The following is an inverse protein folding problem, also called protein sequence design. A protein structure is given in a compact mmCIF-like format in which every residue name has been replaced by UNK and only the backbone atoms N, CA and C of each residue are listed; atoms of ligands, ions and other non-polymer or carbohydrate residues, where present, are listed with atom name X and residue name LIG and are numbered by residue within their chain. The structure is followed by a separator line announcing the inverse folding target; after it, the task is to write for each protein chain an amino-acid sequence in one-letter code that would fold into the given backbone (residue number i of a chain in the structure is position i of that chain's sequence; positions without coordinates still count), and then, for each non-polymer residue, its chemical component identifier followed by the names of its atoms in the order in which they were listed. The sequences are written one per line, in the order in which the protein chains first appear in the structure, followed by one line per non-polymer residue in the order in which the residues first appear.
data_IF_045567236603
#
_entry.id   IF_045567236603
#
_cell.length_a   1.000
_cell.length_b   1.000
_cell.length_c   1.000
_cell.angle_alpha   90.00
_cell.angle_beta   90.00
_cell.angle_gamma   90.00
#
_symmetry.space_group_name_H-M   'P 1'
#
loop_
_entity.id
_entity.type
_entity.pdbx_description
1 polymer ?
#
# COMPACT_ATOMS: atom_id res chain seq x y z
N UNK A 1 10.34 20.74 -31.99
CA UNK A 1 10.36 19.44 -31.72
C UNK A 1 9.68 18.76 -30.18
N UNK A 2 8.52 19.03 -30.40
CA UNK A 2 7.39 18.47 -29.38
C UNK A 2 6.46 17.10 -29.73
N UNK A 3 7.29 15.62 -29.67
CA UNK A 3 6.20 14.42 -29.90
C UNK A 3 6.93 13.63 -29.19
N UNK A 4 7.83 13.19 -28.50
CA UNK A 4 8.34 12.17 -27.34
C UNK A 4 7.95 11.68 -26.29
N UNK A 5 6.33 12.33 -25.95
CA UNK A 5 5.61 12.07 -24.74
C UNK A 5 4.55 11.63 -24.60
N UNK A 6 4.42 10.41 -25.54
CA UNK A 6 2.90 10.12 -25.85
C UNK A 6 2.99 8.91 -26.06
N UNK A 7 4.00 8.20 -25.39
CA UNK A 7 3.52 6.38 -25.20
C UNK A 7 3.40 6.28 -23.65
N UNK A 8 1.81 6.09 -23.34
CA UNK A 8 1.69 5.36 -21.92
C UNK A 8 1.64 4.39 -22.88
N UNK A 9 2.18 3.14 -22.09
CA UNK A 9 2.13 2.00 -22.39
C UNK A 9 0.98 1.11 -21.27
N UNK A 10 -0.22 1.77 -21.88
CA UNK A 10 -0.70 -0.02 -21.35
C UNK A 10 -1.75 -0.42 -22.73
N UNK A 11 -0.66 -1.36 -23.25
CA UNK A 11 -1.53 -2.26 -24.37
C UNK A 11 -2.57 -3.12 -23.68
N UNK A 12 -3.45 -2.83 -23.63
CA UNK A 12 -4.64 -4.36 -23.84
C UNK A 12 -4.56 -4.53 -24.90
N UNK A 13 -4.23 -5.64 -25.61
CA UNK A 13 -4.59 -6.45 -26.38
C UNK A 13 -5.85 -7.39 -26.27
N UNK A 14 -7.05 -6.39 -26.89
CA UNK A 14 -8.44 -7.41 -26.60
C UNK A 14 -9.11 -6.61 -27.94
N UNK A 15 -9.89 -7.42 -28.10
CA UNK A 15 -10.78 -7.19 -29.66
C UNK A 15 -12.14 -6.07 -29.20
N UNK A 16 -11.92 -5.36 -30.68
CA UNK A 16 -13.26 -4.61 -30.22
C UNK A 16 -13.28 -3.25 -30.51
N UNK A 17 -12.48 -2.42 -31.28
CA UNK A 17 -11.94 -0.83 -31.33
C UNK A 17 -13.51 -0.23 -30.83
N UNK A 18 -14.67 -0.01 -30.07
CA UNK A 18 -15.50 0.49 -29.81
C UNK A 18 -15.00 2.04 -30.51
N UNK A 19 -15.38 2.40 -31.46
CA UNK A 19 -15.79 3.66 -32.04
C UNK A 19 -16.66 4.57 -31.78
N UNK A 20 -15.74 5.17 -30.75
CA UNK A 20 -16.45 6.66 -30.51
C UNK A 20 -16.52 7.71 -31.85
N UNK A 21 -17.84 7.73 -31.82
CA UNK A 21 -18.16 9.10 -32.95
C UNK A 21 -17.87 10.81 -32.39
N UNK A 22 -17.56 11.29 -32.88
CA UNK A 22 -17.35 12.85 -32.31
C UNK A 22 -18.44 13.36 -31.15
N UNK A 23 -19.86 12.91 -31.68
CA UNK A 23 -20.97 13.38 -31.04
C UNK A 23 -20.93 12.69 -29.45
N UNK A 24 -20.37 11.66 -29.68
CA UNK A 24 -20.10 10.93 -28.26
C UNK A 24 -19.33 11.92 -26.84
N UNK A 25 -18.24 11.98 -28.19
CA UNK A 25 -17.46 12.76 -27.22
C UNK A 25 -17.67 13.58 -26.94
N UNK A 26 -18.10 14.72 -27.56
CA UNK A 26 -18.87 15.83 -26.93
C UNK A 26 -19.95 16.25 -25.92
N UNK A 27 -20.72 15.16 -26.45
CA UNK A 27 -22.14 15.08 -24.83
C UNK A 27 -21.50 14.19 -23.80
N UNK A 28 -20.12 13.84 -23.46
CA UNK A 28 -18.83 13.15 -22.66
C UNK A 28 -18.51 14.60 -22.04
N UNK A 29 -17.92 15.24 -23.00
CA UNK A 29 -17.46 16.63 -22.45
C UNK A 29 -18.12 17.03 -21.35
N UNK A 30 -19.59 17.77 -22.36
CA UNK A 30 -20.30 18.33 -21.43
C UNK A 30 -21.13 17.97 -20.29
N UNK A 31 -21.07 16.63 -20.21
CA UNK A 31 -21.68 15.93 -19.55
C UNK A 31 -20.67 16.06 -17.94
N UNK A 32 -19.05 15.97 -17.76
CA UNK A 32 -18.59 16.03 -16.78
C UNK A 32 -18.07 17.13 -16.93
N UNK A 33 -17.84 18.41 -17.97
CA UNK A 33 -18.35 20.08 -17.30
C UNK A 33 -19.39 20.82 -16.41
N UNK A 34 -20.44 19.81 -16.99
CA UNK A 34 -21.25 20.80 -16.43
C UNK A 34 -21.66 19.63 -14.67
N UNK A 35 -21.12 18.94 -14.35
CA UNK A 35 -21.12 17.70 -13.26
C UNK A 35 -19.81 18.79 -12.74
N UNK A 36 -18.84 19.30 -13.34
CA UNK A 36 -17.98 19.89 -12.65
C UNK A 36 -18.35 21.27 -11.59
N UNK A 37 -19.16 22.07 -12.66
CA UNK A 37 -19.96 23.27 -12.11
C UNK A 37 -20.68 23.31 -11.37
N UNK A 38 -21.99 22.46 -11.73
CA UNK A 38 -23.13 22.34 -10.90
C UNK A 38 -23.77 20.86 -10.44
N UNK A 39 -22.50 21.09 -9.64
CA UNK A 39 -22.94 19.49 -8.64
C UNK A 39 -23.94 19.34 -7.94
N UNK A 40 -24.66 18.14 -7.90
CA UNK A 40 -25.56 17.80 -6.74
C UNK A 40 -24.79 16.70 -5.95
N UNK A 41 -25.81 16.76 -5.19
CA UNK A 41 -25.34 16.11 -3.47
C UNK A 41 -24.05 14.67 -2.92
N UNK A 42 -24.02 14.47 -4.14
CA UNK A 42 -22.85 13.47 -4.12
C UNK A 42 -21.67 13.50 -4.68
N UNK A 43 -21.60 14.41 -5.79
CA UNK A 43 -20.37 14.74 -6.65
C UNK A 43 -19.50 16.06 -6.02
N UNK A 44 -18.13 15.82 -5.67
CA UNK A 44 -17.48 16.65 -5.34
C UNK A 44 -16.71 17.28 -6.76
N UNK A 45 -17.89 18.35 -6.90
CA UNK A 45 -17.36 19.61 -8.16
C UNK A 45 -16.35 20.34 -7.60
N UNK A 46 -15.84 21.50 -8.41
CA UNK A 46 -14.42 21.92 -8.74
C UNK A 46 -14.14 23.16 -7.67
N UNK A 47 -15.40 23.63 -7.51
CA UNK A 47 -15.37 24.59 -5.98
C UNK A 47 -15.08 23.64 -4.56
N UNK A 48 -15.83 23.00 -4.37
CA UNK A 48 -14.98 21.65 -3.48
C UNK A 48 -13.93 21.04 -3.14
N UNK A 49 -13.40 20.92 -4.28
CA UNK A 49 -12.38 20.09 -4.57
C UNK A 49 -11.12 21.76 -4.18
N UNK A 50 -11.56 22.60 -4.89
CA UNK A 50 -10.70 23.70 -4.53
C UNK A 50 -10.79 23.89 -2.76
N UNK A 51 -11.77 24.25 -2.46
CA UNK A 51 -11.84 24.34 -0.60
C UNK A 51 -11.11 23.90 -0.19
N UNK A 52 -11.67 22.31 -0.35
CA UNK A 52 -10.58 21.03 0.13
C UNK A 52 -9.23 20.72 -0.31
N UNK A 53 -8.76 21.29 -1.12
CA UNK A 53 -7.23 21.15 -1.50
C UNK A 53 -6.37 22.58 -0.66
N UNK A 54 -7.59 23.53 -0.08
CA UNK A 54 -6.80 25.09 0.08
C UNK A 54 -6.86 24.36 1.87
N UNK A 55 -7.85 23.64 2.44
CA UNK A 55 -8.08 23.69 3.63
C UNK A 55 -6.10 22.45 3.84
N UNK A 56 -6.19 21.72 2.97
CA UNK A 56 -5.45 20.91 3.07
C UNK A 56 -3.70 21.78 2.90
N UNK A 57 -3.83 22.85 2.09
CA UNK A 57 -2.99 23.33 2.45
C UNK A 57 -2.75 24.09 4.05
N UNK A 58 -3.76 24.77 4.16
CA UNK A 58 -3.37 25.60 5.76
C UNK A 58 -3.07 24.80 6.69
N UNK A 59 -3.78 23.23 6.55
CA UNK A 59 -3.54 22.84 8.28
C UNK A 59 -1.60 22.34 7.35
N UNK A 60 -1.16 22.37 6.42
CA UNK A 60 0.06 21.33 6.26
C UNK A 60 0.99 23.23 6.79
N UNK A 61 0.32 24.28 6.21
CA UNK A 61 0.99 25.22 6.36
C UNK A 61 1.27 25.38 8.47
N UNK A 62 0.74 25.34 9.08
CA UNK A 62 0.60 25.16 9.87
C UNK A 62 2.05 24.08 10.86
N UNK A 63 1.83 23.02 10.34
CA UNK A 63 2.52 21.78 10.87
C UNK A 63 3.83 22.29 10.25
N UNK A 64 3.99 22.61 9.37
CA UNK A 64 5.50 23.14 8.23
C UNK A 64 6.09 24.42 9.00
N UNK A 65 6.29 25.04 9.98
CA UNK A 65 6.51 26.22 10.65
C UNK A 65 7.73 25.82 10.84
N UNK A 66 7.65 24.70 11.71
CA UNK A 66 8.70 23.84 12.38
C UNK A 66 10.07 23.46 11.75
N UNK A 67 9.92 23.31 10.41
CA UNK A 67 10.41 22.95 8.79
C UNK A 67 11.50 23.83 8.52
N UNK A 68 11.37 25.29 8.79
CA UNK A 68 11.18 27.05 8.14
C UNK A 68 10.46 27.73 7.63
N UNK A 69 10.70 28.77 6.89
CA UNK A 69 10.05 29.83 6.41
C UNK A 69 9.31 29.43 4.66
N UNK A 70 11.17 28.53 4.32
CA UNK A 70 10.87 27.81 2.88
C UNK A 70 9.61 27.15 3.18
N UNK A 71 9.07 26.11 3.68
CA UNK A 71 8.30 25.32 3.38
C UNK A 71 6.68 25.85 3.54
N UNK A 72 6.66 27.02 4.74
CA UNK A 72 5.62 27.94 4.56
C UNK A 72 5.39 29.08 3.84
N UNK A 73 6.43 29.07 2.99
CA UNK A 73 6.59 29.77 1.20
C UNK A 73 6.05 29.00 0.41
N UNK A 74 6.49 27.63 0.21
CA UNK A 74 6.45 26.65 -0.67
C UNK A 74 4.59 26.42 -0.96
N UNK A 75 4.15 26.34 0.94
CA UNK A 75 2.41 26.56 1.02
C UNK A 75 1.82 27.50 0.70
N UNK A 76 2.15 28.34 1.21
CA UNK A 76 1.52 30.15 0.24
C UNK A 76 1.27 30.28 -0.89
N UNK A 77 2.45 29.65 -1.87
CA UNK A 77 2.39 29.81 -3.02
C UNK A 77 1.48 28.29 -3.55
N UNK A 78 1.54 27.50 -3.07
CA UNK A 78 0.62 26.54 -3.31
C UNK A 78 -0.45 27.08 -3.18
N UNK A 79 -1.22 27.40 -2.27
CA UNK A 79 -2.44 28.10 -2.28
C UNK A 79 -2.96 28.67 -3.27
N UNK A 80 -2.30 30.33 -3.75
CA UNK A 80 -2.49 31.12 -4.31
C UNK A 80 -2.43 30.29 -5.95
N UNK A 81 -1.57 29.06 -6.19
CA UNK A 81 -1.94 28.46 -7.17
C UNK A 81 -2.69 27.53 -7.56
N UNK A 82 -3.29 26.89 -6.87
CA UNK A 82 -4.55 26.33 -6.49
C UNK A 82 -6.12 27.50 -7.09
N UNK A 83 -5.46 28.61 -6.23
CA UNK A 83 -7.35 29.55 -5.89
C UNK A 83 -7.07 29.76 -8.18
N UNK A 84 -6.12 30.51 -8.27
CA UNK A 84 -5.90 30.78 -9.73
C UNK A 84 -6.07 29.95 -10.62
N UNK A 85 -5.46 28.37 -10.65
CA UNK A 85 -6.02 27.36 -10.94
C UNK A 85 -7.76 27.04 -11.44
N UNK A 86 -7.90 26.85 -10.22
CA UNK A 86 -9.47 26.92 -10.06
C UNK A 86 -10.20 27.78 -10.98
N UNK A 87 -9.39 29.25 -10.65
CA UNK A 87 -10.29 30.45 -11.38
C UNK A 87 -10.03 30.10 -13.08
N UNK A 88 -8.81 30.01 -13.33
CA UNK A 88 -9.08 29.44 -14.87
C UNK A 88 -10.16 28.65 -15.55
N UNK A 89 -9.69 27.12 -14.71
CA UNK A 89 -10.38 26.07 -15.27
C UNK A 89 -11.90 26.23 -15.16
N UNK A 90 -12.37 27.00 -13.94
CA UNK A 90 -14.05 27.53 -14.18
C UNK A 90 -14.51 28.57 -15.39
N UNK A 91 -13.38 29.20 -15.26
CA UNK A 91 -13.42 30.38 -16.87
C UNK A 91 -13.47 29.34 -18.03
N UNK A 92 -12.31 28.33 -18.11
CA UNK A 92 -12.65 27.03 -19.52
C UNK A 92 -13.77 27.01 -19.65
N UNK A 93 -14.32 26.10 -18.21
CA UNK A 93 -15.53 25.61 -18.55
C UNK A 93 -16.63 25.70 -19.20
N UNK A 94 -16.61 26.89 -18.64
CA UNK A 94 -18.35 27.89 -18.98
C UNK A 94 -17.70 28.36 -20.39
N UNK A 95 -16.75 28.70 -21.18
CA UNK A 95 -16.59 29.22 -22.61
C UNK A 95 -16.78 27.81 -23.28
N UNK A 96 -16.02 26.55 -22.90
CA UNK A 96 -16.65 25.76 -23.09
C UNK A 96 -17.79 24.91 -23.35
N UNK A 97 -18.77 25.16 -22.52
CA UNK A 97 -20.26 24.95 -22.36
C UNK A 97 -20.80 26.24 -23.47
N UNK A 98 -20.31 27.45 -23.29
CA UNK A 98 -21.23 28.71 -23.98
C UNK A 98 -20.95 28.30 -25.42
N UNK A 99 -19.78 28.11 -26.02
CA UNK A 99 -19.15 28.04 -27.65
C UNK A 99 -18.95 26.26 -27.79
N UNK A 100 -20.46 25.62 -27.08
CA UNK A 100 -20.23 24.19 -27.35
C UNK A 100 -20.13 23.43 -28.64
N UNK A 101 -21.16 24.26 -29.36
CA UNK A 101 -21.49 23.66 -31.03
C UNK A 101 -20.30 23.87 -31.33
N UNK A 102 -19.44 25.10 -31.19
CA UNK A 102 -18.21 25.83 -32.60
C UNK A 102 -17.07 24.50 -31.88
N UNK A 103 -16.64 23.65 -30.91
CA UNK A 103 -16.03 23.34 -30.54
C UNK A 103 -15.28 22.46 -31.59
N UNK A 104 -13.80 22.38 -32.01
CA UNK A 104 -13.30 20.89 -32.28
C UNK A 104 -12.73 20.24 -31.59
N UNK A 105 -12.94 18.85 -31.94
CA UNK A 105 -13.18 17.23 -31.72
C UNK A 105 -11.87 17.04 -32.23
N UNK A 106 -10.78 16.43 -31.98
CA UNK A 106 -9.39 15.46 -32.71
C UNK A 106 -9.23 14.26 -32.04
N UNK A 107 -9.15 13.28 -33.03
CA UNK A 107 -8.96 11.98 -31.97
C UNK A 107 -7.39 11.60 -32.32
N UNK A 108 -6.57 12.00 -30.71
CA UNK A 108 -5.31 12.31 -31.03
C UNK A 108 -4.26 10.39 -30.25
N UNK A 109 -5.20 9.66 -30.10
CA UNK A 109 -4.57 8.59 -29.57
C UNK A 109 -5.95 7.82 -29.32
N UNK A 110 -5.88 6.38 -29.18
CA UNK A 110 -6.20 5.41 -29.41
C UNK A 110 -7.82 6.12 -28.27
N UNK A 111 -7.39 6.16 -27.22
CA UNK A 111 -8.72 6.52 -26.41
C UNK A 111 -8.75 7.93 -25.37
N UNK A 112 -7.92 8.83 -26.66
CA UNK A 112 -7.84 10.14 -26.51
C UNK A 112 -8.33 11.14 -27.48
N UNK A 113 -9.14 12.31 -27.09
CA UNK A 113 -9.44 12.99 -27.99
C UNK A 113 -9.30 14.35 -27.37
N UNK A 114 -8.42 15.47 -28.28
CA UNK A 114 -8.31 16.72 -27.81
C UNK A 114 -9.21 17.65 -28.38
N UNK A 115 -9.82 18.95 -27.51
CA UNK A 115 -10.89 19.79 -28.04
C UNK A 115 -10.25 21.12 -28.02
N UNK A 116 -10.88 21.76 -28.75
CA UNK A 116 -10.07 23.11 -28.47
C UNK A 116 -11.52 24.21 -29.06
N UNK A 117 -11.20 25.44 -27.77
CA UNK A 117 -12.32 26.22 -27.67
C UNK A 117 -11.35 27.20 -28.34
N UNK A 118 -12.91 27.93 -29.68
CA UNK A 118 -12.09 29.05 -30.16
C UNK A 118 -11.64 29.71 -29.83
N UNK A 119 -10.54 30.74 -29.61
CA UNK A 119 -10.15 32.28 -29.01
C UNK A 119 -9.26 31.81 -27.91
N UNK A 120 -9.19 30.83 -27.34
CA UNK A 120 -8.47 29.87 -26.07
C UNK A 120 -7.44 29.20 -26.07
N UNK A 121 -6.14 29.72 -25.59
CA UNK A 121 -5.02 28.63 -25.76
C UNK A 121 -5.14 27.47 -25.01
N UNK A 122 -6.20 27.37 -23.75
CA UNK A 122 -6.27 26.25 -22.80
C UNK A 122 -6.60 24.69 -23.87
N UNK A 123 -5.96 23.76 -23.63
CA UNK A 123 -5.72 22.36 -24.10
C UNK A 123 -7.07 21.29 -23.27
N UNK A 124 -7.78 21.74 -23.99
CA UNK A 124 -8.93 20.25 -23.32
C UNK A 124 -8.58 18.86 -23.68
N UNK A 125 -8.23 18.07 -22.74
CA UNK A 125 -8.24 16.45 -22.93
C UNK A 125 -9.35 15.65 -22.83
N UNK A 126 -10.29 14.85 -23.79
CA UNK A 126 -11.44 14.22 -23.33
C UNK A 126 -10.48 12.83 -23.14
N UNK A 127 -10.86 11.69 -22.34
CA UNK A 127 -10.05 10.09 -22.67
C UNK A 127 -10.60 9.16 -21.58
N UNK A 128 -10.83 7.91 -21.73
CA UNK A 128 -10.70 6.58 -21.26
C UNK A 128 -9.52 6.13 -20.51
N UNK A 129 -9.70 6.12 -19.43
CA UNK A 129 -8.86 5.12 -18.17
C UNK A 129 -8.93 3.89 -19.03
N UNK A 130 -8.13 3.15 -18.47
CA UNK A 130 -8.14 1.56 -18.63
C UNK A 130 -9.23 1.52 -17.88
N UNK A 131 -9.30 1.34 -16.47
CA UNK A 131 -10.45 0.82 -16.06
C UNK A 131 -11.95 1.07 -16.79
N UNK A 132 -12.13 1.71 -17.93
CA UNK A 132 -13.44 2.00 -18.78
C UNK A 132 -13.78 3.22 -18.28
N UNK A 133 -13.48 4.02 -17.06
CA UNK A 133 -13.67 5.46 -17.04
C UNK A 133 -13.36 6.53 -17.75
N UNK A 134 -14.33 7.64 -18.06
CA UNK A 134 -13.72 9.01 -18.34
C UNK A 134 -13.36 10.04 -17.79
N UNK A 135 -12.45 10.49 -18.16
CA UNK A 135 -12.05 12.16 -17.71
C UNK A 135 -12.16 13.25 -18.83
N UNK A 136 -11.93 14.23 -18.39
CA UNK A 136 -11.54 15.92 -18.62
C UNK A 136 -10.26 16.21 -18.09
N UNK A 137 -9.08 16.77 -18.96
CA UNK A 137 -8.00 17.31 -18.63
C UNK A 137 -8.18 18.70 -19.12
N UNK A 138 -7.98 19.58 -18.18
CA UNK A 138 -8.14 21.02 -18.71
C UNK A 138 -6.26 20.96 -18.68
N UNK A 139 -5.18 21.24 -19.21
CA UNK A 139 -4.03 21.22 -19.03
C UNK A 139 -3.80 22.94 -19.49
N UNK A 140 -3.38 23.49 -17.80
CA UNK A 140 -3.00 24.96 -17.20
C UNK A 140 -1.64 25.05 -17.20
N UNK A 141 -0.47 24.62 -17.00
CA UNK A 141 0.65 24.16 -16.85
C UNK A 141 1.39 25.53 -16.28
N UNK A 142 0.89 26.32 -14.98
CA UNK A 142 0.92 27.32 -13.69
C UNK A 142 2.10 27.30 -13.63
N UNK A 143 2.84 27.66 -13.02
CA UNK A 143 3.81 27.62 -12.65
C UNK A 143 3.47 28.59 -11.17
N UNK A 144 3.72 27.49 -10.26
CA UNK A 144 3.70 27.98 -8.57
C UNK A 144 4.85 28.38 -8.11
N UNK A 145 5.81 28.08 -8.29
CA UNK A 145 7.23 28.87 -7.74
C UNK A 145 8.67 27.97 -7.99
N UNK A 146 9.48 28.28 -7.82
CA UNK A 146 10.67 27.96 -7.70
C UNK A 146 11.97 27.82 -6.71
N UNK A 147 12.65 27.01 -6.46
CA UNK A 147 12.84 27.60 -4.90
C UNK A 147 13.97 26.34 -4.61
N UNK A 148 14.95 26.67 -3.82
CA UNK A 148 15.79 25.54 -3.26
C UNK A 148 15.42 25.20 -2.02
N UNK A 149 15.75 23.68 -1.60
CA UNK A 149 14.92 23.55 -0.49
C UNK A 149 16.16 22.99 0.69
N UNK A 150 15.72 23.98 1.73
CA UNK A 150 17.28 23.31 3.11
C UNK A 150 16.99 21.98 3.09
N UNK A 151 18.24 21.32 3.67
CA UNK A 151 18.29 19.62 4.13
C UNK A 151 17.29 19.65 5.56
N UNK A 152 16.67 19.76 5.55
CA UNK A 152 15.60 19.94 6.61
C UNK A 152 15.95 18.65 7.26
N UNK A 153 15.34 17.17 6.52
CA UNK A 153 15.69 15.95 6.80
C UNK A 153 16.74 15.54 7.51
N UNK A 154 17.93 16.10 6.96
CA UNK A 154 19.50 16.13 7.95
C UNK A 154 19.78 14.54 7.79
N UNK A 155 18.83 13.49 7.02
CA UNK A 155 19.38 11.88 6.93
C UNK A 155 20.92 11.89 6.31
N UNK A 156 21.34 10.55 6.84
CA UNK A 156 22.49 10.43 6.58
C UNK A 156 22.49 9.71 5.21
N UNK A 157 23.50 10.77 4.20
CA UNK A 157 23.46 10.51 2.84
C UNK A 157 22.97 9.63 1.62
N UNK A 158 23.19 7.85 2.62
CA UNK A 158 23.10 6.51 1.87
C UNK A 158 21.48 6.36 2.43
N UNK A 159 21.19 6.72 3.43
CA UNK A 159 19.44 6.60 3.60
C UNK A 159 18.62 7.79 3.32
N UNK A 160 19.21 8.52 3.27
CA UNK A 160 18.76 9.79 1.83
C UNK A 160 18.46 8.85 0.56
N UNK A 161 19.46 8.66 -0.34
CA UNK A 161 19.37 7.43 -1.29
C UNK A 161 18.39 6.82 -1.03
N UNK A 162 18.08 5.88 -0.47
CA UNK A 162 17.26 4.78 -0.16
C UNK A 162 15.67 5.69 -0.19
N UNK A 163 15.32 6.89 0.82
CA UNK A 163 14.25 7.56 0.93
C UNK A 163 14.18 7.83 -0.26
N UNK A 164 14.88 8.47 -1.45
CA UNK A 164 14.63 8.86 -2.98
C UNK A 164 14.76 7.43 -3.95
N UNK A 165 15.06 6.53 -3.26
CA UNK A 165 14.65 5.66 -4.56
C UNK A 165 13.10 4.94 -4.10
N UNK A 166 12.48 5.52 -2.50
CA UNK A 166 11.11 4.70 -2.47
C UNK A 166 9.96 5.41 -2.94
N UNK A 167 10.67 7.11 -3.30
CA UNK A 167 9.86 7.95 -4.39
C UNK A 167 9.49 7.39 -5.79
N UNK A 168 10.92 6.89 -6.01
CA UNK A 168 10.90 6.56 -7.41
C UNK A 168 10.67 5.47 -7.35
N UNK A 169 10.12 4.46 -6.77
CA UNK A 169 9.03 3.10 -6.77
C UNK A 169 7.48 3.68 -6.48
N UNK A 170 7.59 5.27 -6.19
CA UNK A 170 6.00 5.10 -6.68
C UNK A 170 6.06 6.07 -7.77
N UNK A 171 5.58 7.24 -7.35
CA UNK A 171 5.17 8.07 -8.48
C UNK A 171 6.12 8.87 -9.23
N UNK A 172 7.25 8.98 -8.62
CA UNK A 172 8.40 10.00 -9.10
C UNK A 172 9.24 9.03 -10.32
N UNK A 173 9.84 9.70 -10.81
CA UNK A 173 10.32 9.36 -12.63
C UNK A 173 11.78 9.95 -12.17
N UNK A 174 12.95 9.41 -12.66
CA UNK A 174 14.38 10.23 -13.07
C UNK A 174 14.63 9.81 -14.22
N UNK A 175 14.83 11.44 -14.94
CA UNK A 175 14.57 11.20 -16.51
C UNK A 175 16.08 11.54 -17.08
N UNK A 176 17.81 10.78 -17.23
CA UNK A 176 18.76 10.64 -16.81
C UNK A 176 19.33 12.13 -18.48
N UNK A 177 18.68 11.88 -19.47
CA UNK A 177 18.94 12.58 -20.05
C UNK A 177 19.11 14.21 -20.07
N UNK A 178 17.72 14.47 -18.65
CA UNK A 178 17.58 15.82 -18.58
C UNK A 178 18.28 16.15 -17.14
N UNK A 179 18.75 15.55 -16.27
CA UNK A 179 19.16 15.22 -15.25
C UNK A 179 18.20 15.58 -13.65
N UNK A 180 16.96 15.38 -14.07
CA UNK A 180 15.82 15.69 -13.18
C UNK A 180 15.21 14.50 -13.00
N UNK A 181 14.43 14.81 -11.84
CA UNK A 181 13.42 13.90 -11.21
C UNK A 181 11.90 14.27 -11.42
N UNK A 182 11.03 13.95 -11.64
CA UNK A 182 9.48 14.59 -12.04
C UNK A 182 8.49 13.62 -11.22
N UNK A 183 8.02 14.12 -10.13
CA UNK A 183 6.80 13.73 -9.70
C UNK A 183 5.34 14.30 -9.94
N UNK A 184 4.35 13.58 -10.76
CA UNK A 184 3.38 14.01 -10.65
C UNK A 184 1.97 13.39 -9.24
N UNK A 185 0.79 14.17 -9.38
CA UNK A 185 0.45 13.92 -7.95
C UNK A 185 -0.56 14.52 -8.24
N UNK A 186 -1.97 14.63 -7.69
CA UNK A 186 -3.00 15.34 -6.77
C UNK A 186 -3.54 14.76 -5.92
N UNK A 187 -2.10 15.29 -4.51
CA UNK A 187 -2.26 14.93 -3.05
C UNK A 187 -1.38 16.63 -3.16
N UNK A 188 -2.10 17.08 -2.19
CA UNK A 188 -1.31 18.23 -2.01
C UNK A 188 -0.38 17.82 -0.89
N UNK A 189 -0.26 17.37 0.11
CA UNK A 189 0.71 17.06 0.74
C UNK A 189 2.41 16.60 0.45
N UNK A 190 2.08 15.97 -1.25
CA UNK A 190 3.36 15.38 -1.88
C UNK A 190 4.05 16.29 -2.49
N UNK A 191 3.12 17.20 -3.07
CA UNK A 191 3.78 18.67 -3.24
C UNK A 191 4.59 19.12 -2.47
N UNK A 192 4.21 19.66 -1.38
CA UNK A 192 5.03 20.06 -0.69
C UNK A 192 5.93 19.02 0.61
N UNK A 193 5.97 17.86 0.54
CA UNK A 193 7.12 16.91 1.10
C UNK A 193 7.91 16.36 0.71
N UNK A 194 7.15 16.00 -0.95
CA UNK A 194 8.56 15.76 -2.00
C UNK A 194 10.07 16.44 -1.90
N UNK A 195 10.19 17.43 -2.47
CA UNK A 195 11.42 18.66 -2.56
C UNK A 195 11.98 18.14 -0.98
N UNK A 196 11.72 17.96 -0.09
CA UNK A 196 12.32 17.77 1.04
C UNK A 196 13.44 16.26 1.24
N UNK A 197 13.25 15.71 0.28
CA UNK A 197 14.15 14.74 -0.14
C UNK A 197 15.11 14.83 -1.04
N UNK A 198 15.24 16.23 -1.53
CA UNK A 198 16.30 16.45 -2.77
C UNK A 198 17.00 17.96 -2.11
N UNK A 199 17.80 17.74 -1.18
CA UNK A 199 18.08 19.01 -0.33
C UNK A 199 19.46 19.55 -1.36
N UNK A 200 19.21 21.15 -1.38
CA UNK A 200 19.92 21.98 -1.79
C UNK A 200 19.77 21.61 -3.57
N UNK A 201 18.69 21.09 -3.85
CA UNK A 201 18.47 21.24 -5.44
C UNK A 201 17.38 22.35 -5.44
N UNK A 202 17.57 22.85 -6.87
CA UNK A 202 16.60 23.46 -7.71
C UNK A 202 15.30 22.49 -7.83
N UNK A 203 13.97 23.40 -7.00
CA UNK A 203 12.36 22.40 -6.65
C UNK A 203 11.79 23.75 -8.05
N UNK A 204 11.07 23.19 -9.17
CA UNK A 204 9.81 24.01 -9.81
C UNK A 204 8.66 23.05 -9.71
N UNK A 205 7.41 23.32 -9.01
CA UNK A 205 6.14 23.43 -8.55
C UNK A 205 5.63 23.68 -9.75
N UNK A 206 4.68 22.80 -10.86
CA UNK A 206 3.16 23.42 -11.36
C UNK A 206 1.64 22.59 -11.07
N UNK A 207 1.05 23.60 -11.03
CA UNK A 207 -0.33 22.90 -11.56
C UNK A 207 -0.31 22.72 -12.67
N UNK A 208 0.00 21.13 -13.20
CA UNK A 208 -0.22 21.17 -14.64
C UNK A 208 -1.43 21.09 -15.50
N UNK A 209 -2.18 20.69 -14.65
CA UNK A 209 -3.93 20.37 -14.54
C UNK A 209 -5.38 20.33 -13.78
N UNK A 210 -6.23 20.68 -14.40
CA UNK A 210 -7.45 20.31 -13.18
C UNK A 210 -7.45 19.12 -14.34
N UNK A 211 -8.05 18.16 -13.61
CA UNK A 211 -8.80 16.70 -14.24
C UNK A 211 -10.57 16.81 -13.78
N UNK A 212 -11.51 16.23 -14.27
CA UNK A 212 -12.59 16.04 -13.89
C UNK A 212 -13.03 14.31 -14.41
N UNK A 213 -13.13 13.64 -13.29
CA UNK A 213 -13.39 12.32 -13.31
C UNK A 213 -15.06 12.37 -13.25
N UNK A 214 -15.74 11.20 -13.38
CA UNK A 214 -16.82 10.57 -13.63
C UNK A 214 -17.09 10.77 -12.11
N UNK A 215 -16.23 10.70 -11.04
CA UNK A 215 -16.65 10.85 -9.65
C UNK A 215 -16.38 11.55 -8.84
N UNK A 216 -15.18 13.17 -9.32
CA UNK A 216 -14.83 13.97 -8.59
C UNK A 216 -14.15 14.43 -9.32
N UNK A 217 -13.24 15.81 -9.18
CA UNK A 217 -12.79 16.78 -9.51
C UNK A 217 -11.26 16.73 -8.84
N UNK A 218 -10.01 16.31 -9.38
CA UNK A 218 -8.67 16.67 -9.20
C UNK A 218 -8.09 17.67 -9.19
N UNK A 219 -6.76 18.48 -8.76
CA UNK A 219 -6.09 19.47 -8.90
C UNK A 219 -4.45 18.43 -9.10
N UNK A 220 -4.08 18.47 -10.62
CA UNK A 220 -2.99 17.91 -10.57
C UNK A 220 -1.49 18.58 -11.07
N UNK A 221 -0.93 18.32 -9.86
CA UNK A 221 0.62 18.75 -9.94
C UNK A 221 1.15 18.57 -10.33
N UNK A 222 2.74 18.86 -10.81
CA UNK A 222 3.82 18.60 -11.35
C UNK A 222 4.81 19.22 -10.12
N UNK A 223 6.02 17.97 -10.06
CA UNK A 223 7.44 18.52 -8.98
C UNK A 223 8.42 18.18 -9.69
N UNK A 224 9.07 19.20 -10.14
CA UNK A 224 10.51 18.59 -10.84
C UNK A 224 11.52 19.05 -10.18
N UNK A 225 12.57 18.46 -9.81
CA UNK A 225 13.79 18.34 -9.49
C UNK A 225 14.88 18.19 -10.25
N UNK A 226 15.68 19.44 -10.66
CA UNK A 226 16.30 19.52 -11.25
C UNK A 226 18.09 19.40 -10.95
N UNK A 227 19.11 19.20 -11.43
CA UNK A 227 21.01 18.52 -10.82
C UNK A 227 20.56 17.47 -10.22
N UNK A 228 19.81 16.59 -10.42
CA UNK A 228 20.46 15.46 -9.68
C UNK A 228 21.17 14.19 -10.60
N UNK A 229 22.32 14.53 -10.25
CA UNK A 229 23.95 13.91 -10.52
C UNK A 229 24.19 12.43 -10.19
N UNK A 230 24.52 12.05 -10.38
CA UNK A 230 25.28 10.42 -10.14
C UNK A 230 24.14 9.47 -9.27
N UNK A 231 22.71 9.91 -9.78
CA UNK A 231 21.67 9.27 -9.55
C UNK A 231 21.87 7.47 -9.24
N UNK A 232 21.57 6.69 -8.89
CA UNK A 232 21.40 4.95 -8.69
C UNK A 232 21.15 4.69 -9.74
N UNK A 233 21.69 3.41 -10.61
CA UNK A 233 21.34 2.89 -12.07
C UNK A 233 19.89 2.35 -11.60
N UNK A 234 19.25 1.87 -10.36
CA UNK A 234 18.36 1.54 -10.19
C UNK A 234 17.15 2.92 -10.64
N UNK A 235 17.29 3.82 -10.50
CA UNK A 235 16.14 4.82 -10.85
C UNK A 235 16.20 5.36 -12.28
N UNK A 236 16.93 4.52 -12.77
CA UNK A 236 16.16 4.53 -14.47
C UNK A 236 16.05 3.66 -15.24
N UNK A 237 15.23 2.28 -14.56
CA UNK A 237 15.15 1.44 -14.88
C UNK A 237 13.97 1.45 -15.37
N UNK A 238 13.04 0.46 -16.21
CA UNK A 238 11.91 0.44 -16.94
C UNK A 238 10.74 0.28 -16.14
N UNK A 239 9.93 0.46 -15.98
CA UNK A 239 8.25 0.23 -15.27
C UNK A 239 8.32 -1.79 -15.06
N UNK A 240 8.64 -2.35 -15.53
CA UNK A 240 8.67 -3.68 -15.49
C UNK A 240 9.66 -4.11 -14.33
N UNK A 241 11.12 -3.52 -14.52
CA UNK A 241 12.10 -4.00 -14.37
C UNK A 241 12.25 -3.42 -13.06
N UNK A 242 11.87 -2.04 -12.22
CA UNK A 242 11.16 -1.22 -11.39
C UNK A 242 9.93 -2.44 -10.07
N UNK A 243 8.99 -2.29 -11.34
CA UNK A 243 8.34 -3.75 -10.52
C UNK A 243 8.87 -5.35 -9.79
N UNK A 244 9.61 -5.87 -10.91
CA UNK A 244 10.43 -6.72 -9.91
C UNK A 244 11.25 -6.83 -9.12
N UNK A 245 12.21 -5.40 -8.99
CA UNK A 245 12.62 -4.93 -7.62
C UNK A 245 12.01 -4.65 -6.26
N UNK A 246 10.60 -4.27 -6.91
CA UNK A 246 9.73 -3.88 -5.72
C UNK A 246 9.17 -5.14 -5.07
N UNK A 247 8.86 -6.35 -6.28
CA UNK A 247 8.21 -7.65 -5.80
C UNK A 247 9.57 -8.11 -4.73
N UNK A 248 10.70 -8.07 -5.02
CA UNK A 248 12.05 -8.84 -4.57
C UNK A 248 11.85 -7.86 -2.97
N UNK A 249 11.74 -6.73 -3.08
CA UNK A 249 11.96 -5.99 -1.38
C UNK A 249 10.18 -6.36 -0.67
N UNK A 250 9.19 -6.40 -1.18
CA UNK A 250 8.25 -6.88 -0.45
C UNK A 250 8.34 -8.46 0.27
N UNK A 251 9.11 -9.42 -0.77
CA UNK A 251 9.49 -10.51 -0.25
C UNK A 251 10.41 -10.85 0.38
N UNK A 252 11.34 -10.16 0.28
CA UNK A 252 12.40 -9.81 1.41
C UNK A 252 11.88 -9.36 2.81
N UNK A 253 11.61 -8.47 2.62
CA UNK A 253 10.79 -7.93 4.13
C UNK A 253 9.80 -9.08 4.69
N UNK A 254 8.86 -9.74 3.62
CA UNK A 254 8.05 -11.09 4.23
C UNK A 254 9.07 -11.80 4.90
N UNK A 255 10.48 -12.43 4.81
CA UNK A 255 11.24 -13.15 5.16
C UNK A 255 11.74 -13.07 6.20
N UNK A 256 11.53 -11.73 6.43
CA UNK A 256 12.82 -10.91 7.77
C UNK A 256 13.80 -10.43 7.36
N UNK A 257 14.15 -10.19 6.01
CA UNK A 257 15.18 -9.26 5.99
C UNK A 257 15.02 -8.00 5.75
N UNK A 258 15.08 -7.49 7.20
CA UNK A 258 14.22 -5.39 7.31
C UNK A 258 15.74 -5.27 8.26
N UNK A 259 16.66 -4.40 7.26
CA UNK A 259 17.26 -3.29 7.61
C UNK A 259 16.58 -2.39 7.61
N UNK A 260 17.59 -1.19 8.60
CA UNK A 260 16.57 0.22 7.80
C UNK A 260 16.71 1.07 6.36
N UNK A 261 17.96 0.50 5.79
CA UNK A 261 17.64 1.02 4.29
C UNK A 261 16.61 0.34 3.71
N UNK A 262 16.23 -0.87 3.96
CA UNK A 262 15.33 -1.42 3.10
C UNK A 262 13.83 -0.53 3.78
N UNK A 263 14.02 -0.27 5.00
CA UNK A 263 12.48 0.02 5.85
C UNK A 263 12.47 1.31 5.46
N UNK A 264 13.13 2.36 5.33
CA UNK A 264 13.56 3.37 4.68
C UNK A 264 12.45 3.54 3.48
N UNK A 265 13.28 3.10 2.75
CA UNK A 265 12.70 2.62 1.05
C UNK A 265 11.30 2.06 0.76
N UNK A 266 10.99 0.95 1.59
CA UNK A 266 9.14 0.78 1.81
C UNK A 266 8.58 1.59 2.13
N UNK A 267 9.09 2.07 3.22
CA UNK A 267 7.88 3.06 3.72
C UNK A 267 7.81 4.64 3.37
N UNK A 268 8.77 4.63 2.50
CA UNK A 268 8.66 5.88 1.45
C UNK A 268 8.12 5.49 0.37
N UNK A 269 8.25 4.62 -0.13
CA UNK A 269 7.19 4.13 -1.24
C UNK A 269 6.04 4.39 -0.81
N UNK A 270 5.70 2.92 0.27
CA UNK A 270 4.23 3.15 1.02
C UNK A 270 3.25 4.60 1.38
N UNK A 271 4.20 5.51 1.34
CA UNK A 271 3.69 6.84 1.93
C UNK A 271 3.74 7.59 0.61
N UNK A 272 4.26 6.80 -0.45
CA UNK A 272 4.26 7.47 -1.51
C UNK A 272 2.64 7.09 -2.30
N UNK A 273 3.10 5.82 -3.06
CA UNK A 273 1.74 4.82 -3.50
C UNK A 273 1.36 3.69 -3.19
N UNK A 274 2.07 3.92 -2.10
CA UNK A 274 0.71 2.32 -1.18
C UNK A 274 -0.46 2.39 -0.89
N UNK A 275 -1.59 1.68 -0.70
CA UNK A 275 -2.62 1.76 -0.02
C UNK A 275 -3.03 1.57 1.46
N UNK A 276 -3.44 2.46 1.66
CA UNK A 276 -4.32 3.10 3.11
C UNK A 276 -4.89 1.95 3.52
N UNK A 277 -5.02 1.54 4.57
CA UNK A 277 -5.90 0.71 4.97
C UNK A 277 -7.24 0.28 5.29
N UNK A 278 -7.65 1.72 5.45
CA UNK A 278 -8.87 2.26 5.69
C UNK A 278 -8.85 2.70 7.09
N UNK A 279 -10.11 3.73 7.84
CA UNK A 279 -9.91 4.09 9.21
C UNK A 279 -10.42 2.21 10.05
N UNK A 280 -10.56 1.11 9.40
CA UNK A 280 -10.81 -0.38 10.31
C UNK A 280 -9.25 -0.60 10.18
N UNK A 281 -8.13 0.09 11.64
CA UNK A 281 -7.28 -0.14 11.86
C UNK A 281 -6.91 -1.75 12.45
N UNK A 282 -7.71 -2.51 11.96
CA UNK A 282 -7.58 -4.30 12.68
C UNK A 282 -6.49 -4.74 11.83
N UNK A 283 -5.83 -4.04 9.87
CA UNK A 283 -4.93 -4.24 9.56
C UNK A 283 -3.97 -4.06 9.68
N UNK A 284 -3.02 -5.04 10.28
CA UNK A 284 -1.63 -4.40 10.28
C UNK A 284 -0.64 -4.82 9.90
N UNK A 285 -1.10 -4.35 8.24
CA UNK A 285 -0.13 -4.76 6.97
C UNK A 285 0.40 -3.52 6.29
N UNK A 286 1.58 -3.42 5.01
CA UNK A 286 1.58 -2.57 4.42
C UNK A 286 0.86 -2.91 3.13
N UNK A 287 -0.07 -2.58 2.61
CA UNK A 287 -0.26 -2.78 1.02
C UNK A 287 0.33 -2.16 -0.34
N UNK A 288 0.56 -2.62 -1.43
CA UNK A 288 1.18 -1.93 -2.41
C UNK A 288 0.41 -2.16 -3.67
N UNK A 289 0.03 -1.32 -4.97
CA UNK A 289 0.15 -2.04 -6.16
C UNK A 289 0.90 -1.82 -6.80
N UNK A 290 1.46 -3.31 -7.43
CA UNK A 290 2.54 -3.43 -8.20
C UNK A 290 1.64 -4.01 -9.50
N UNK A 291 2.18 -3.13 -10.54
CA UNK A 291 0.79 -3.24 -11.59
C UNK A 291 -0.19 -3.11 -11.30
N UNK A 292 -1.14 -4.40 -11.82
CA UNK A 292 -2.08 -4.59 -11.71
C UNK A 292 -3.01 -5.12 -10.48
N UNK A 293 -1.95 -5.97 -9.31
CA UNK A 293 -2.20 -7.01 -8.76
C UNK A 293 -1.46 -6.31 -7.09
N UNK A 294 -2.62 -6.65 -6.21
CA UNK A 294 -2.23 -6.22 -4.81
C UNK A 294 -1.55 -6.97 -4.35
N UNK A 295 -0.20 -6.36 -3.82
CA UNK A 295 0.83 -7.29 -2.93
C UNK A 295 0.70 -6.46 -1.39
N UNK A 296 1.72 -7.36 -0.47
CA UNK A 296 1.25 -6.99 1.20
C UNK A 296 2.80 -7.81 1.61
N UNK A 297 3.35 -6.52 2.10
CA UNK A 297 4.15 -6.89 3.77
C UNK A 297 3.44 -7.14 5.14
N UNK A 298 3.92 -8.54 5.41
CA UNK A 298 2.88 -8.85 6.59
C UNK A 298 2.72 -8.73 8.02
N UNK A 299 2.14 -8.66 8.79
CA UNK A 299 2.13 -7.89 10.08
C UNK A 299 3.37 -7.97 10.79
N UNK A 300 4.53 -8.84 10.84
CA UNK A 300 5.63 -8.71 11.54
C UNK A 300 6.60 -7.85 10.88
N UNK A 301 6.48 -7.89 9.13
CA UNK A 301 7.41 -7.06 8.46
C UNK A 301 6.77 -6.12 8.37
N UNK A 302 5.74 -5.44 9.00
CA UNK A 302 5.28 -3.86 8.83
C UNK A 302 5.13 -3.39 9.92
N UNK A 303 5.47 -4.09 10.97
CA UNK A 303 5.69 -3.49 12.57
C UNK A 303 7.30 -3.33 12.63
N UNK A 304 8.06 -4.56 12.45
CA UNK A 304 9.33 -4.25 12.16
C UNK A 304 9.78 -2.81 11.33
N UNK A 305 9.50 -2.75 10.39
CA UNK A 305 9.49 -1.76 9.52
C UNK A 305 9.42 0.10 10.29
N UNK A 306 8.10 0.00 10.38
CA UNK A 306 7.45 0.87 11.43
C UNK A 306 8.37 1.47 12.91
N UNK A 307 9.00 0.32 13.46
CA UNK A 307 9.26 0.44 14.54
C UNK A 307 11.07 0.96 14.24
N UNK A 308 11.30 0.21 12.85
CA UNK A 308 12.63 0.90 12.87
C UNK A 308 12.77 2.10 12.17
N UNK A 309 12.32 2.69 12.07
CA UNK A 309 11.83 4.07 11.42
C UNK A 309 11.81 4.94 12.59
N UNK A 310 10.99 4.29 13.68
CA UNK A 310 10.58 5.25 14.66
C UNK A 310 12.11 5.57 15.67
N UNK A 311 13.05 4.61 15.94
CA UNK A 311 13.46 4.20 16.70
C UNK A 311 14.82 4.82 15.81
N UNK A 312 15.19 4.58 14.68
CA UNK A 312 16.25 5.21 14.08
C UNK A 312 16.47 6.24 12.90
N UNK A 313 15.38 6.69 12.58
CA UNK A 313 14.94 7.29 11.75
C UNK A 313 13.36 8.19 11.67
N UNK A 314 13.32 8.57 13.32
CA UNK A 314 12.28 9.46 13.59
C UNK A 314 12.39 10.52 13.19
N UNK A 315 13.05 11.69 12.48
CA UNK A 315 12.80 12.90 11.64
C UNK A 315 12.18 12.86 10.45
N UNK A 316 12.24 11.36 9.63
CA UNK A 316 11.83 11.32 8.95
C UNK A 316 10.51 10.53 9.19
N UNK A 317 10.24 10.07 9.65
CA UNK A 317 8.50 9.88 10.19
C UNK A 317 7.83 10.74 10.60
N UNK A 318 8.56 11.96 11.23
CA UNK A 318 7.63 13.29 11.71
C UNK A 318 7.68 14.35 10.69
N UNK A 319 8.58 14.36 9.81
CA UNK A 319 8.58 15.11 8.71
C UNK A 319 7.17 14.46 7.85
N UNK A 320 6.87 13.15 7.73
CA UNK A 320 6.07 13.01 6.78
C UNK A 320 4.55 12.95 7.50
N UNK A 321 4.39 12.87 8.47
CA UNK A 321 3.63 12.99 9.87
C UNK A 321 3.05 14.51 9.96
N UNK A 322 3.91 15.07 9.61
CA UNK A 322 3.80 16.74 9.68
C UNK A 322 3.04 17.59 8.23
N UNK A 323 4.00 16.82 7.07
CA UNK A 323 2.80 16.29 6.04
C UNK A 323 1.50 16.26 6.13
N UNK A 324 0.98 15.73 6.62
CA UNK A 324 -0.44 15.68 6.57
C UNK A 324 -0.86 14.01 5.76
N UNK A 325 0.48 13.14 5.58
CA UNK A 325 0.51 12.11 5.04
C UNK A 325 -0.32 11.03 6.07
N UNK A 326 -1.30 10.41 5.88
CA UNK A 326 -2.26 9.44 6.77
C UNK A 326 -1.59 8.47 6.76
N UNK A 327 -0.54 7.80 5.54
CA UNK A 327 -0.09 6.55 5.57
C UNK A 327 1.51 6.42 6.63
N UNK A 328 2.21 7.35 6.93
CA UNK A 328 3.25 8.01 7.89
C UNK A 328 2.29 7.64 9.02
N UNK A 329 1.05 8.30 9.42
CA UNK A 329 0.56 8.02 10.66
C UNK A 329 0.30 6.88 11.16
N UNK A 330 -0.15 6.43 9.90
CA UNK A 330 -0.99 4.62 10.53
C UNK A 330 0.52 4.02 10.63
N UNK A 331 1.92 4.41 9.77
CA UNK A 331 3.33 3.66 10.22
C UNK A 331 3.66 4.06 11.41
N UNK A 332 3.49 5.76 12.10
CA UNK A 332 4.04 5.84 13.65
C UNK A 332 3.21 4.66 14.49
N UNK A 333 2.08 4.64 14.02
CA UNK A 333 0.30 3.74 14.77
C UNK A 333 1.30 2.39 14.69
N UNK A 334 1.45 1.99 14.05
CA UNK A 334 2.18 0.60 13.83
C UNK A 334 3.30 -0.11 14.67
N UNK A 335 4.13 1.28 14.30
CA UNK A 335 5.17 1.13 15.51
C UNK A 335 5.38 1.01 16.92
N UNK A 336 3.93 1.45 17.50
CA UNK A 336 3.46 1.29 19.16
C UNK A 336 3.11 -0.39 19.36
N UNK A 337 2.41 -1.27 17.81
CA UNK A 337 2.55 -2.18 18.19
C UNK A 337 3.28 -3.24 19.02
N UNK A 338 3.11 -3.70 19.70
CA UNK A 338 3.89 -4.77 20.67
C UNK A 338 4.15 -5.99 19.71
N UNK A 339 5.21 -5.97 19.15
CA UNK A 339 5.32 -7.35 18.21
C UNK A 339 5.18 -8.72 19.04
N UNK A 340 4.22 -9.31 18.44
CA UNK A 340 3.80 -10.88 19.52
C UNK A 340 5.19 -11.23 19.72
N UNK A 341 5.24 -11.22 21.02
CA UNK A 341 6.55 -12.04 21.64
C UNK A 341 6.11 -13.53 21.54
N UNK A 342 7.34 -14.35 20.91
CA UNK A 342 7.63 -15.38 20.26
C UNK A 342 6.13 -16.26 19.55
N UNK A 343 6.71 -16.10 17.56
CA UNK A 343 5.91 -16.87 17.36
C UNK A 343 5.96 -18.63 17.44
N UNK A 344 5.31 -18.62 18.83
CA UNK A 344 5.37 -20.40 18.57
C UNK A 344 4.25 -20.99 17.43
N UNK A 345 4.98 -21.81 17.06
CA UNK A 345 5.06 -22.32 15.87
C UNK A 345 3.18 -22.16 15.79
N UNK A 346 2.64 -22.27 14.91
CA UNK A 346 1.52 -21.98 14.73
C UNK A 346 0.57 -22.92 13.85
N UNK A 347 1.29 -24.23 14.08
CA UNK A 347 1.45 -25.52 12.66
C UNK A 347 2.23 -26.45 13.55
N UNK A 348 1.64 -27.83 13.34
CA UNK A 348 2.58 -29.26 13.65
C UNK A 348 2.41 -29.36 12.06
N UNK A 349 4.05 -29.45 11.88
CA UNK A 349 4.47 -29.79 10.76
C UNK A 349 4.67 -32.24 10.76
N UNK A 350 3.75 -32.63 9.74
CA UNK A 350 3.42 -34.55 9.66
C UNK A 350 3.15 -34.47 8.91
N UNK A 351 4.49 -35.72 7.91
CA UNK A 351 4.25 -36.05 6.53
C UNK A 351 4.33 -34.84 5.79
N UNK A 352 5.34 -34.11 6.10
CA UNK A 352 5.59 -32.84 4.63
C UNK A 352 4.57 -31.43 4.52
N UNK A 353 3.17 -31.90 5.48
CA UNK A 353 1.80 -31.01 5.34
C UNK A 353 2.34 -30.05 6.95
N UNK A 354 2.25 -28.84 6.71
CA UNK A 354 1.71 -27.67 7.84
C UNK A 354 0.31 -27.88 8.49
N UNK A 355 -0.24 -28.51 9.19
CA UNK A 355 -1.58 -28.62 10.41
C UNK A 355 -1.11 -27.11 11.22
N UNK A 356 -2.59 -26.34 10.65
CA UNK A 356 -2.16 -25.48 11.94
C UNK A 356 -3.48 -25.58 13.17
N UNK A 357 -2.50 -25.35 14.11
CA UNK A 357 -3.13 -25.16 15.72
C UNK A 357 -3.99 -24.33 16.07
N UNK A 358 -4.82 -24.93 17.10
CA UNK A 358 -6.14 -24.04 16.83
C UNK A 358 -6.31 -24.32 18.52
N UNK A 359 -7.09 -23.72 19.60
CA UNK A 359 -7.88 -23.88 20.32
C UNK A 359 -9.41 -23.82 19.79
N UNK A 360 -10.00 -24.59 20.20
CA UNK A 360 -11.59 -25.00 19.64
C UNK A 360 -12.28 -25.37 21.07
N UNK A 361 -13.83 -24.87 21.01
CA UNK A 361 -14.96 -24.92 21.96
C UNK A 361 -16.24 -24.15 21.89
N UNK A 362 -16.28 -23.94 23.56
CA UNK A 362 -17.30 -23.54 23.54
C UNK A 362 -16.36 -22.33 24.28
N UNK A 363 -17.28 -21.34 25.19
CA UNK A 363 -17.16 -20.07 25.68
C UNK A 363 -16.82 -20.53 26.79
N UNK A 364 -16.52 -21.40 27.74
CA UNK A 364 -15.85 -21.92 28.93
C UNK A 364 -14.91 -22.94 29.16
N UNK A 365 -15.14 -23.49 28.07
CA UNK A 365 -13.85 -24.90 27.65
C UNK A 365 -13.29 -24.49 26.56
N UNK A 366 -11.77 -24.43 26.34
CA UNK A 366 -10.98 -24.84 25.05
C UNK A 366 -10.05 -26.18 25.14
N UNK A 367 -10.09 -26.68 23.72
CA UNK A 367 -9.19 -27.17 23.65
C UNK A 367 -8.67 -27.56 22.49
N UNK A 368 -7.12 -28.04 22.24
CA UNK A 368 -6.43 -28.09 21.37
C UNK A 368 -6.91 -28.72 20.17
N UNK A 369 -6.51 -28.57 18.78
CA UNK A 369 -6.49 -29.46 17.56
C UNK A 369 -6.13 -28.87 16.95
N UNK A 370 -5.29 -29.57 15.62
CA UNK A 370 -4.39 -29.37 14.57
C UNK A 370 -5.56 -29.82 13.38
N UNK A 371 -5.86 -28.61 12.18
CA UNK A 371 -6.31 -29.14 11.28
C UNK A 371 -5.94 -28.35 9.83
N UNK A 372 -5.87 -28.90 8.49
CA UNK A 372 -5.70 -28.21 7.55
C UNK A 372 -6.78 -28.59 6.54
N UNK A 373 -6.87 -27.66 5.33
CA UNK A 373 -8.04 -27.60 4.57
C UNK A 373 -7.35 -27.87 3.44
N UNK A 374 -8.10 -28.60 2.30
CA UNK A 374 -8.42 -28.88 1.32
C UNK A 374 -8.63 -27.32 0.01
N UNK A 375 -7.76 -26.81 -0.75
CA UNK A 375 -7.89 -25.89 -1.63
C UNK A 375 -7.07 -26.69 -2.58
N UNK A 376 -7.68 -25.48 -4.18
CA UNK A 376 -7.24 -25.63 -5.08
C UNK A 376 -5.09 -25.57 -5.12
N UNK A 377 -4.61 -25.16 -3.98
CA UNK A 377 -3.21 -24.90 -4.30
C UNK A 377 -2.56 -26.05 -3.49
N UNK A 378 -3.60 -26.51 -2.48
CA UNK A 378 -2.60 -27.64 -1.67
C UNK A 378 -3.16 -29.25 -2.20
N UNK A 379 -4.27 -29.64 -3.03
CA UNK A 379 -4.94 -30.65 -3.05
C UNK A 379 -3.86 -31.79 -3.30
N UNK A 380 -2.82 -31.59 -4.52
CA UNK A 380 -1.77 -32.28 -4.82
C UNK A 380 -1.09 -33.04 -3.83
N UNK A 381 -0.47 -31.98 -2.73
CA UNK A 381 0.06 -32.24 -1.25
C UNK A 381 -0.87 -33.24 -0.74
N UNK A 382 -2.17 -33.00 -0.53
CA UNK A 382 -3.08 -33.84 0.38
C UNK A 382 -3.34 -35.03 -0.14
N UNK A 383 -3.54 -35.56 -1.37
CA UNK A 383 -3.69 -36.93 -2.11
C UNK A 383 -2.78 -37.70 -1.13
N UNK A 384 -3.40 -38.67 -0.48
CA UNK A 384 -3.26 -40.10 0.46
C UNK A 384 -2.77 -39.28 1.72
N UNK A 385 -2.67 -38.23 2.35
CA UNK A 385 -2.17 -36.99 3.66
C UNK A 385 -2.76 -38.18 4.93
N UNK A 386 -3.79 -39.00 4.82
CA UNK A 386 -4.31 -39.36 6.11
C UNK A 386 -3.27 -40.96 6.09
N UNK A 387 -2.83 -41.38 5.21
CA UNK A 387 -1.97 -42.66 5.47
C UNK A 387 -0.97 -42.09 5.84
N UNK A 388 -0.24 -41.44 4.98
CA UNK A 388 1.41 -41.29 5.54
C UNK A 388 1.41 -40.76 7.38
N UNK A 389 0.17 -39.76 7.39
CA UNK A 389 0.21 -39.22 8.57
C UNK A 389 0.02 -40.30 9.44
N UNK A 390 -0.89 -41.81 8.82
CA UNK A 390 -0.71 -42.58 10.26
C UNK A 390 0.70 -43.64 10.09
N UNK A 391 1.40 -43.85 9.33
CA UNK A 391 2.54 -44.14 9.01
C UNK A 391 3.33 -43.25 10.25
N UNK A 392 3.64 -42.00 10.13
CA UNK A 392 3.93 -41.07 10.92
C UNK A 392 3.78 -41.42 12.66
N UNK A 393 2.37 -42.22 12.88
CA UNK A 393 1.75 -42.03 14.35
C UNK A 393 0.44 -41.15 14.10
N UNK A 394 0.27 -39.85 13.38
CA UNK A 394 -1.09 -39.44 14.08
C UNK A 394 -2.31 -39.55 12.75
N UNK A 395 -3.10 -39.85 14.07
CA UNK A 395 -4.82 -40.36 13.38
C UNK A 395 -5.09 -38.77 12.89
N UNK A 396 -5.35 -38.77 11.62
CA UNK A 396 -6.24 -37.52 11.22
C UNK A 396 -7.38 -37.84 10.76
N UNK A 397 -8.27 -37.21 11.25
CA UNK A 397 -9.97 -37.41 10.76
C UNK A 397 -10.41 -36.85 9.72
N UNK A 398 -11.16 -37.00 8.51
CA UNK A 398 -11.78 -35.85 7.52
C UNK A 398 -12.99 -35.07 8.27
N UNK A 399 -13.07 -34.39 8.01
CA UNK A 399 -14.21 -33.39 8.27
C UNK A 399 -14.71 -32.62 7.13
N UNK A 400 -15.78 -32.35 7.04
CA UNK A 400 -16.94 -31.40 6.56
C UNK A 400 -17.07 -30.43 7.23
N UNK A 401 -16.38 -29.21 6.22
CA UNK A 401 -16.30 -27.56 7.35
C UNK A 401 -17.69 -26.75 6.56
N UNK A 402 -17.85 -26.83 5.18
CA UNK A 402 -19.17 -26.34 4.44
C UNK A 402 -19.52 -27.20 3.07
N UNK A 403 -20.94 -26.85 2.75
CA UNK A 403 -21.18 -27.47 1.55
C UNK A 403 -19.83 -27.92 0.32
N UNK A 404 -19.01 -26.99 0.33
CA UNK A 404 -17.43 -27.05 -1.05
C UNK A 404 -16.49 -27.48 0.04
N UNK A 405 -16.55 -27.71 1.50
CA UNK A 405 -14.59 -27.63 2.07
C UNK A 405 -14.50 -28.89 3.10
N UNK A 406 -13.76 -29.57 2.54
CA UNK A 406 -13.29 -30.41 3.64
C UNK A 406 -11.86 -30.34 4.03
N UNK A 407 -11.72 -31.20 5.09
CA UNK A 407 -10.18 -30.92 6.03
C UNK A 407 -9.68 -32.20 6.46
N UNK A 408 -8.63 -31.91 6.34
CA UNK A 408 -8.33 -33.09 7.52
C UNK A 408 -8.25 -32.67 9.57
N UNK A 409 -8.18 -33.15 10.28
CA UNK A 409 -8.21 -32.89 11.38
C UNK A 409 -7.42 -33.08 12.45
N UNK A 410 -6.62 -33.17 13.77
CA UNK A 410 -6.59 -34.48 14.74
C UNK A 410 -6.47 -33.56 15.94
N UNK A 411 -7.55 -34.51 17.32
CA UNK A 411 -8.28 -33.50 18.16
C UNK A 411 -6.82 -34.00 19.42
N UNK A 412 -7.10 -33.37 20.31
CA UNK A 412 -6.06 -33.39 21.66
C UNK A 412 -5.65 -35.29 21.83
N UNK A 413 -6.40 -35.95 22.07
CA UNK A 413 -6.20 -37.29 22.03
C UNK A 413 -5.26 -37.87 20.95
N UNK A 414 -5.40 -37.64 19.64
CA UNK A 414 -4.19 -38.05 18.77
C UNK A 414 -3.07 -37.47 19.02
N UNK A 415 -2.77 -35.60 19.10
CA UNK A 415 -1.73 -34.57 19.08
C UNK A 415 -1.08 -35.60 19.98
N UNK A 416 -1.71 -35.77 21.20
CA UNK A 416 -0.85 -36.40 22.48
C UNK A 416 -0.54 -37.57 22.00
N UNK A 417 -1.39 -38.37 21.40
CA UNK A 417 -0.77 -39.71 20.99
C UNK A 417 0.43 -39.74 20.27
N UNK A 418 0.49 -38.75 19.39
CA UNK A 418 1.31 -38.53 18.06
C UNK A 418 2.79 -38.07 18.84
N UNK A 419 2.84 -37.12 20.07
CA UNK A 419 3.93 -36.61 20.98
C UNK A 419 4.16 -37.32 21.68
N UNK A 420 3.44 -38.48 22.29
CA UNK A 420 4.37 -39.38 23.25
C UNK A 420 5.56 -40.21 22.37
N UNK A 421 5.17 -40.42 21.02
CA UNK A 421 6.41 -41.03 20.23
C UNK A 421 7.56 -40.11 19.36
N UNK A 422 7.05 -38.52 19.38
CA UNK A 422 7.65 -37.53 18.51
C UNK A 422 8.07 -36.79 19.87
N UNK A 423 8.72 -36.67 20.66
CA UNK A 423 9.03 -35.48 22.02
C UNK A 423 8.70 -33.81 21.50
N UNK A 424 9.41 -33.89 20.39
CA UNK A 424 9.82 -32.48 19.93
C UNK A 424 8.65 -31.90 19.78
N UNK A 425 7.09 -32.57 19.27
CA UNK A 425 6.01 -32.11 19.43
C UNK A 425 4.93 -31.52 20.11
N UNK A 426 5.56 -32.05 21.45
CA UNK A 426 5.34 -31.43 22.92
C UNK A 426 5.59 -30.05 23.06
N UNK A 427 6.78 -29.71 22.35
CA UNK A 427 7.40 -28.54 23.00
C UNK A 427 7.02 -27.80 21.89
N UNK A 428 6.37 -27.96 20.59
CA UNK A 428 5.78 -27.21 19.67
C UNK A 428 3.97 -26.70 20.49
N UNK A 429 3.11 -27.71 20.80
CA UNK A 429 2.05 -27.85 21.12
C UNK A 429 1.98 -26.94 23.12
N UNK A 430 3.14 -27.30 23.45
CA UNK A 430 3.12 -26.40 24.94
C UNK A 430 3.51 -24.99 24.46
N UNK A 431 4.21 -24.56 23.59
CA UNK A 431 4.43 -23.21 23.19
C UNK A 431 3.38 -22.61 22.68
N UNK A 432 2.37 -23.64 21.65
CA UNK A 432 1.41 -23.01 20.93
C UNK A 432 0.72 -22.42 22.24
N UNK A 433 0.51 -23.36 22.98
CA UNK A 433 -0.72 -23.35 24.20
C UNK A 433 -0.58 -22.27 24.99
N UNK A 434 1.46 -21.97 25.33
CA UNK A 434 1.42 -20.93 26.45
C UNK A 434 1.01 -19.72 25.75
N UNK A 435 1.43 -19.62 24.42
CA UNK A 435 1.45 -18.29 23.15
C UNK A 435 -0.13 -17.73 23.83
N UNK A 436 -1.08 -18.61 23.22
CA UNK A 436 -2.77 -18.54 23.42
C UNK A 436 -2.94 -17.84 24.40
N UNK A 437 -2.68 -18.52 25.61
CA UNK A 437 -2.73 -18.13 27.18
C UNK A 437 -2.03 -16.91 27.53
N UNK A 438 -1.05 -16.28 27.27
CA UNK A 438 -0.52 -15.27 27.29
C UNK A 438 -1.09 -14.41 26.78
N UNK A 439 -1.85 -14.43 25.51
CA UNK A 439 -3.13 -13.49 24.81
C UNK A 439 -3.91 -13.16 24.96
N UNK A 440 -4.84 -14.19 26.07
CA UNK A 440 -5.96 -14.30 26.38
C UNK A 440 -6.21 -13.48 27.40
N UNK A 441 -7.09 -12.26 27.62
CA UNK A 441 -7.81 -11.56 28.61
C UNK A 441 -7.90 -12.21 30.15
N UNK A 442 -7.48 -11.86 31.33
CA UNK A 442 -6.92 -12.33 32.39
C UNK A 442 -8.14 -12.59 33.17
N UNK A 443 -9.79 -11.65 32.68
CA UNK A 443 -11.33 -12.18 32.34
C UNK A 443 -11.90 -13.16 31.90
N UNK A 444 -10.76 -13.88 30.85
CA UNK A 444 -11.69 -14.39 29.91
C UNK A 444 -12.10 -15.69 30.48
N UNK A 445 -13.71 -16.17 29.89
CA UNK A 445 -14.39 -17.31 30.91
C UNK A 445 -13.38 -18.55 30.41
N UNK A 446 -12.53 -19.25 29.36
CA UNK A 446 -12.00 -20.27 29.17
C UNK A 446 -10.92 -20.06 29.76
N UNK A 447 -10.31 -19.31 30.56
CA UNK A 447 -8.70 -19.28 30.87
C UNK A 447 -8.17 -20.04 31.02
N UNK A 448 -9.23 -20.14 32.65
CA UNK A 448 -8.71 -21.88 33.88
C UNK A 448 -8.69 -23.01 32.95
N UNK A 449 -9.75 -23.08 31.91
CA UNK A 449 -9.78 -24.53 30.79
C UNK A 449 -7.96 -24.45 30.29
N UNK A 450 -7.63 -23.74 29.59
CA UNK A 450 -6.60 -23.59 28.77
C UNK A 450 -5.22 -23.75 29.63
N UNK A 451 -5.67 -23.37 30.70
CA UNK A 451 -4.14 -23.35 31.98
C UNK A 451 -4.40 -24.74 32.64
N UNK A 452 -5.20 -25.43 32.67
CA UNK A 452 -5.63 -26.82 32.93
C UNK A 452 -4.62 -27.87 31.55
N UNK A 453 -5.14 -27.84 30.23
CA UNK A 453 -4.55 -27.74 28.94
C UNK A 453 -3.46 -27.86 29.27
N UNK A 454 -2.48 -26.59 29.37
CA UNK A 454 -1.30 -26.57 29.27
C UNK A 454 -0.50 -27.69 30.71
N UNK A 455 -1.01 -27.39 31.64
CA UNK A 455 -0.34 -28.54 32.62
C UNK A 455 -0.81 -29.91 32.87
N UNK A 456 -1.81 -29.96 31.41
CA UNK A 456 -1.38 -31.37 31.07
C UNK A 456 -0.49 -31.91 29.98
N UNK A 457 -0.44 -31.15 29.38
CA UNK A 457 0.90 -31.22 28.40
C UNK A 457 1.94 -31.12 29.12
N UNK A 458 2.16 -30.44 29.77
CA UNK A 458 3.34 -30.43 30.33
C UNK A 458 4.31 -31.74 31.34
N UNK A 459 2.90 -32.28 32.44
CA UNK A 459 2.78 -33.61 32.72
C UNK A 459 2.82 -34.63 31.77
N UNK A 460 2.28 -34.47 30.53
CA UNK A 460 2.51 -35.61 29.74
C UNK A 460 4.13 -35.69 28.80
N UNK A 461 4.51 -34.48 28.87
CA UNK A 461 5.35 -34.54 28.57
C UNK A 461 7.26 -35.33 29.22
N UNK A 462 6.25 -34.68 30.15
CA UNK A 462 7.69 -35.39 31.49
C UNK A 462 7.64 -36.97 31.69
N UNK A 463 5.77 -37.36 31.70
CA UNK A 463 6.15 -38.78 31.66
C UNK A 463 6.29 -39.38 30.35
N UNK A 464 6.26 -38.97 29.28
CA UNK A 464 7.17 -39.39 28.47
C UNK A 464 8.34 -39.40 28.05
N UNK A 465 9.14 -38.54 28.39
CA UNK A 465 10.22 -38.20 28.83
C UNK A 465 10.97 -39.19 30.00
N UNK A 466 10.50 -39.65 30.93
CA UNK A 466 10.59 -40.79 31.51
C UNK A 466 10.61 -42.29 31.28
N UNK A 467 9.60 -42.50 30.22
CA UNK A 467 9.28 -43.45 29.87
C UNK A 467 10.52 -43.57 28.54
N UNK A 468 11.02 -42.60 28.09
CA UNK A 468 12.06 -42.83 27.25
C UNK A 468 13.44 -42.93 27.66
N UNK A 469 13.81 -42.86 28.52
CA UNK A 469 14.93 -42.36 29.75
C UNK A 469 14.90 -43.78 30.66
N UNK A 470 13.89 -44.29 30.08
CA UNK A 470 13.59 -45.36 31.34
C UNK A 470 13.77 -46.95 30.29
N UNK A 471 13.69 -46.50 29.02
CA UNK A 471 14.04 -47.97 28.05
C UNK A 471 15.63 -48.06 27.53
N UNK A 472 16.10 -47.45 27.98
CA UNK A 472 17.71 -47.49 27.69
C UNK A 472 18.78 -48.40 28.52
N UNK A 473 17.55 -49.08 29.27
CA UNK A 473 18.31 -49.89 30.30
C UNK A 473 17.98 -51.51 30.34
N UNK A 474 16.98 -51.67 29.22
CA UNK A 474 17.04 -53.21 29.06
C UNK A 474 17.47 -54.00 27.33
#
# INVERSE_FOLDING_TARGET
MVEEYMKGDGAVTGEGVEEFDEGFIREKLKELLRKAIFHRFNYSGLEATCTRVMWELINLKAEYQRYGEVYVELTNKAEVGVEKACRIAKRVFREALEHFEELKVRRTGKATWKVKIPGEKCRIYVYRKPAGHWAVEIRLYIRVTKFIVPDTLRLPPELLVDAQTGWLYGDASYIASRKDVRMGTSQAWQVTSFPGFWPGKEVEVYIRSVVIHETHVSVVWTVRVKGVRNAPKEWRLRKEEKQSVILSEIKAANEGEIDIFRAVRIATYYAADGKYPGPNTAKRLLEFGVGNEPYWIRVEGAVRIAKLLHEEVPQLLAFMCSAGCKKARYLARLALVEPKRNLSPRYLEVAGVRMNLQLVGTKNYRTLIARVFITNNNEELLRGFPERAREEGLIVKKMKIDKKYYGYYAGLRELMSYADKHLEAYDILIDFVKGELEEMPLDHPARQSVERLLERLKKARERALRKHAGGENN
#
